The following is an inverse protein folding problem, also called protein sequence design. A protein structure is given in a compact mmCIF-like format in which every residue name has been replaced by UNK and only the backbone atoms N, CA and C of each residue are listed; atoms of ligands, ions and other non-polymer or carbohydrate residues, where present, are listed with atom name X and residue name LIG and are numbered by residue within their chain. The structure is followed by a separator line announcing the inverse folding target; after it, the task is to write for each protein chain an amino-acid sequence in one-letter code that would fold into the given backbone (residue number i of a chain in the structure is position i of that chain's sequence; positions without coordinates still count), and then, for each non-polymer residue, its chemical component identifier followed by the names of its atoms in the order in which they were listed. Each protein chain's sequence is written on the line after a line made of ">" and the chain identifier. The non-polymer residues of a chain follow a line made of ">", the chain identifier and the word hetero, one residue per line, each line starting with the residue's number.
data_IF_566541493007
#
_entry.id   IF_566541493007
#
_cell.length_a   1.000
_cell.length_b   1.000
_cell.length_c   1.000
_cell.angle_alpha   90.00
_cell.angle_beta   90.00
_cell.angle_gamma   90.00
#
_symmetry.space_group_name_H-M   'P 1'
#
loop_
_entity.id
_entity.type
_entity.pdbx_description
1 polymer ?
#
# COMPACT_ATOMS: atom_id res chain seq x y z
N UNK A 1 -31.14 11.52 -16.77
CA UNK A 1 -30.88 10.76 -15.62
C UNK A 1 -29.57 11.88 -14.80
N UNK A 2 -30.05 12.17 -13.85
CA UNK A 2 -28.82 12.99 -13.17
C UNK A 2 -27.09 12.09 -12.81
N UNK A 3 -26.12 12.81 -13.99
CA UNK A 3 -25.25 11.66 -13.52
C UNK A 3 -24.57 12.03 -11.92
N UNK A 4 -24.74 12.80 -11.29
CA UNK A 4 -24.83 12.73 -9.79
C UNK A 4 -25.30 11.56 -9.41
N UNK A 5 -26.34 11.14 -9.37
CA UNK A 5 -27.27 10.41 -8.72
C UNK A 5 -26.59 8.91 -9.34
N UNK A 6 -26.05 8.44 -10.37
CA UNK A 6 -25.35 7.21 -11.12
C UNK A 6 -23.64 7.17 -10.54
N UNK A 7 -23.52 8.51 -10.20
CA UNK A 7 -22.18 8.35 -9.48
C UNK A 7 -22.68 7.84 -7.63
N UNK A 8 -22.83 8.25 -7.06
CA UNK A 8 -23.49 8.24 -5.78
C UNK A 8 -24.25 6.46 -6.09
N UNK A 9 -24.81 5.83 -7.44
CA UNK A 9 -25.24 4.24 -6.93
C UNK A 9 -23.99 3.44 -7.13
N UNK A 10 -23.23 3.64 -8.08
CA UNK A 10 -21.96 3.25 -8.62
C UNK A 10 -21.39 3.10 -7.34
N UNK A 11 -20.83 4.08 -6.54
CA UNK A 11 -20.34 3.95 -5.39
C UNK A 11 -20.93 3.03 -4.30
N UNK A 12 -22.08 3.13 -4.25
CA UNK A 12 -23.14 2.26 -3.09
C UNK A 12 -22.77 0.56 -3.17
N UNK A 13 -22.57 0.70 -4.71
CA UNK A 13 -22.50 -1.10 -5.40
C UNK A 13 -21.16 -1.47 -5.15
N UNK A 14 -19.93 -0.52 -5.74
CA UNK A 14 -18.87 -1.30 -5.69
C UNK A 14 -18.07 -0.67 -4.38
N UNK A 15 -18.62 0.71 -3.65
CA UNK A 15 -17.74 1.09 -2.50
C UNK A 15 -16.53 2.05 -2.64
N UNK A 16 -16.20 1.44 -4.06
CA UNK A 16 -14.64 2.59 -4.59
C UNK A 16 -14.62 2.59 -5.74
N UNK A 17 -14.30 3.55 -6.85
CA UNK A 17 -13.91 3.40 -8.43
C UNK A 17 -13.03 4.68 -9.14
N UNK A 18 -11.82 4.04 -9.64
CA UNK A 18 -11.15 5.21 -10.11
C UNK A 18 -11.32 6.65 -11.15
N UNK A 19 -11.42 7.36 -11.01
CA UNK A 19 -12.12 8.16 -11.25
C UNK A 19 -11.49 8.35 -13.03
N UNK A 20 -10.64 7.23 -13.46
CA UNK A 20 -10.37 7.36 -15.35
C UNK A 20 -11.77 5.97 -15.52
N UNK A 21 -11.70 5.23 -14.87
CA UNK A 21 -13.04 4.45 -15.14
C UNK A 21 -14.25 5.11 -15.26
N UNK A 22 -14.60 5.66 -14.05
CA UNK A 22 -15.72 6.50 -13.73
C UNK A 22 -16.23 7.10 -15.12
N UNK A 23 -15.60 7.95 -15.93
CA UNK A 23 -15.90 8.93 -16.84
C UNK A 23 -16.33 7.98 -18.05
N UNK A 24 -15.41 6.87 -17.97
CA UNK A 24 -16.17 5.95 -19.46
C UNK A 24 -17.04 4.88 -18.94
N UNK A 25 -17.42 4.61 -17.74
CA UNK A 25 -18.63 4.11 -17.43
C UNK A 25 -19.59 4.97 -17.92
N UNK A 26 -19.66 6.06 -17.06
CA UNK A 26 -20.98 7.00 -17.27
C UNK A 26 -20.75 7.75 -18.97
N UNK A 27 -19.76 7.12 -19.86
CA UNK A 27 -19.83 8.07 -21.52
C UNK A 27 -19.86 9.41 -21.35
N UNK A 28 -19.01 10.27 -20.05
CA UNK A 28 -18.56 11.43 -19.96
C UNK A 28 -17.76 12.47 -20.24
N UNK A 29 -17.13 13.20 -20.57
CA UNK A 29 -15.86 13.90 -20.66
C UNK A 29 -15.75 13.79 -19.37
N UNK A 30 -14.10 13.60 -18.87
CA UNK A 30 -13.07 13.67 -17.81
C UNK A 30 -13.59 14.70 -17.06
N UNK A 31 -13.60 16.18 -17.59
CA UNK A 31 -13.49 17.24 -17.13
C UNK A 31 -15.28 17.36 -16.54
N UNK A 32 -16.15 17.11 -17.12
CA UNK A 32 -17.38 16.80 -16.63
C UNK A 32 -17.68 16.18 -15.50
N UNK A 33 -17.07 14.81 -15.67
CA UNK A 33 -16.88 14.12 -14.24
C UNK A 33 -16.10 14.49 -13.06
N UNK A 34 -15.11 15.44 -13.55
CA UNK A 34 -14.29 16.27 -12.62
C UNK A 34 -15.17 17.03 -11.69
N UNK A 35 -15.57 17.83 -12.77
CA UNK A 35 -16.54 19.19 -11.78
C UNK A 35 -17.95 18.65 -11.21
N UNK A 36 -18.15 17.42 -11.42
CA UNK A 36 -19.48 16.62 -10.18
C UNK A 36 -18.63 16.31 -9.50
N UNK A 37 -17.71 15.67 -9.23
CA UNK A 37 -16.49 14.68 -7.80
C UNK A 37 -16.11 15.84 -6.87
N UNK A 38 -15.90 17.21 -7.40
CA UNK A 38 -15.53 18.31 -6.60
C UNK A 38 -17.00 18.89 -6.34
N UNK A 39 -18.18 18.78 -6.95
CA UNK A 39 -19.46 19.21 -6.18
C UNK A 39 -19.62 18.47 -4.97
N UNK A 40 -19.63 16.97 -5.71
CA UNK A 40 -20.15 15.96 -4.33
C UNK A 40 -19.13 15.70 -2.80
N UNK A 41 -17.99 16.13 -3.63
CA UNK A 41 -16.52 16.03 -2.07
C UNK A 41 -17.39 17.17 -1.57
N UNK A 42 -17.27 18.46 -2.04
CA UNK A 42 -17.82 19.72 -1.46
C UNK A 42 -18.99 19.44 -0.28
N UNK A 43 -20.16 18.90 -0.82
CA UNK A 43 -20.92 18.25 -0.17
C UNK A 43 -20.39 17.49 0.58
N UNK A 44 -19.70 17.00 0.70
CA UNK A 44 -19.49 15.37 1.93
C UNK A 44 -19.74 14.67 1.55
N UNK A 45 -20.25 14.26 0.66
CA UNK A 45 -20.61 12.75 -0.06
C UNK A 45 -19.65 11.49 -0.46
N UNK A 46 -18.82 12.41 -0.84
CA UNK A 46 -17.64 11.52 -1.42
C UNK A 46 -16.10 11.65 -1.11
N UNK A 47 -15.18 11.20 -1.10
CA UNK A 47 -13.61 11.49 -0.92
C UNK A 47 -12.96 11.57 -1.89
N UNK A 48 -11.56 11.91 -2.21
CA UNK A 48 -11.20 11.25 -3.31
C UNK A 48 -9.73 11.13 -2.85
N UNK A 49 -9.15 9.88 -2.83
CA UNK A 49 -7.50 9.42 -2.34
C UNK A 49 -6.94 9.25 -3.91
N UNK A 50 -5.74 10.22 -3.87
CA UNK A 50 -4.36 10.12 -4.92
C UNK A 50 -3.84 8.65 -4.77
N UNK A 51 -3.96 8.58 -6.05
CA UNK A 51 -3.78 6.64 -5.84
C UNK A 51 -2.74 6.57 -6.82
N UNK A 52 -1.40 6.18 -7.41
CA UNK A 52 -0.06 5.42 -8.92
C UNK A 52 -1.18 4.18 -9.01
N UNK A 53 -1.59 4.55 -10.53
CA UNK A 53 -2.22 2.96 -11.12
C UNK A 53 -1.32 3.45 -12.22
N UNK A 54 -0.66 1.62 -12.13
CA UNK A 54 0.58 1.73 -13.49
C UNK A 54 1.77 2.95 -13.77
N UNK A 55 2.00 3.63 -12.96
CA UNK A 55 2.85 4.57 -12.94
C UNK A 55 2.70 6.13 -13.35
N UNK A 56 0.70 5.99 -13.01
CA UNK A 56 0.44 7.00 -13.54
C UNK A 56 -0.66 7.76 -12.30
N UNK A 57 -0.66 8.75 -12.08
CA UNK A 57 -1.39 9.52 -10.94
C UNK A 57 -2.86 9.60 -10.97
N UNK A 58 -3.67 9.55 -10.53
CA UNK A 58 -5.39 9.27 -10.76
C UNK A 58 -6.04 9.30 -9.37
N UNK A 59 -7.23 9.38 -9.48
CA UNK A 59 -7.93 9.56 -7.72
C UNK A 59 -8.93 8.12 -8.08
N UNK A 60 -8.89 7.84 -6.69
CA UNK A 60 -9.67 6.74 -5.82
C UNK A 60 -11.14 7.45 -5.49
N UNK A 61 -12.27 7.00 -6.16
CA UNK A 61 -13.28 7.82 -5.26
C UNK A 61 -13.72 6.53 -4.44
N UNK A 62 -14.06 7.03 -3.65
CA UNK A 62 -14.89 6.39 -2.45
C UNK A 62 -15.88 7.19 -1.81
N UNK A 63 -17.16 6.75 -0.68
CA UNK A 63 -18.43 7.32 0.00
C UNK A 63 -17.44 8.01 0.98
N UNK A 64 -18.01 9.54 1.32
CA UNK A 64 -17.37 9.87 2.53
C UNK A 64 -17.11 8.86 3.73
N UNK A 65 -18.10 8.41 4.28
CA UNK A 65 -18.34 6.99 5.10
C UNK A 65 -16.88 6.29 5.17
N UNK A 66 -16.62 6.16 3.94
CA UNK A 66 -15.67 4.44 3.80
C UNK A 66 -14.53 5.24 5.06
N UNK A 67 -13.90 4.08 5.35
CA UNK A 67 -12.58 4.93 6.10
C UNK A 67 -11.70 4.50 4.99
N UNK A 68 -10.92 5.46 4.59
CA UNK A 68 -9.85 5.93 4.03
C UNK A 68 -8.38 5.63 4.46
N UNK A 69 -7.73 4.28 4.66
CA UNK A 69 -6.48 3.68 4.54
C UNK A 69 -5.93 4.91 3.77
N UNK A 70 -5.22 6.16 4.28
CA UNK A 70 -3.94 6.41 3.26
C UNK A 70 -3.05 4.95 2.98
N UNK A 71 -3.25 4.67 1.83
CA UNK A 71 -1.45 4.01 1.68
C UNK A 71 -0.30 5.20 1.48
N UNK A 72 -0.48 5.06 2.46
CA UNK A 72 1.14 6.05 3.00
C UNK A 72 1.70 4.67 2.41
N UNK A 73 2.70 4.94 1.04
CA UNK A 73 3.79 4.98 1.01
C UNK A 73 5.01 4.67 2.20
N UNK A 74 4.83 4.02 2.92
CA UNK A 74 5.90 4.10 3.95
C UNK A 74 7.25 3.87 3.61
N UNK A 75 8.15 5.12 3.60
CA UNK A 75 9.39 5.40 3.28
C UNK A 75 9.98 4.64 4.17
N UNK A 76 9.86 3.73 4.07
CA UNK A 76 10.81 2.48 4.85
C UNK A 76 12.12 2.83 4.35
N UNK A 77 13.38 3.28 5.61
CA UNK A 77 14.60 3.25 5.52
C UNK A 77 14.70 1.50 5.25
N UNK A 78 16.38 1.70 4.27
CA UNK A 78 16.75 -0.08 3.94
C UNK A 78 16.97 -0.62 5.00
N UNK A 79 17.35 0.11 5.90
CA UNK A 79 17.48 -1.07 7.50
C UNK A 79 16.20 -1.62 7.52
N UNK A 80 14.92 -1.11 7.87
CA UNK A 80 13.50 -1.18 8.23
C UNK A 80 13.01 -2.37 7.16
N UNK A 81 13.17 -2.20 5.81
CA UNK A 81 13.51 -3.78 4.94
C UNK A 81 13.43 -4.34 4.78
N UNK A 82 15.27 -4.21 5.57
CA UNK A 82 15.93 -5.61 5.44
C UNK A 82 15.67 -6.19 6.69
N UNK A 83 15.11 -5.43 7.91
CA UNK A 83 14.53 -6.35 9.39
C UNK A 83 12.74 -7.25 8.79
N UNK A 84 12.15 -6.32 7.82
CA UNK A 84 11.00 -6.98 7.71
C UNK A 84 11.31 -8.41 6.90
N UNK A 85 12.05 -8.55 5.70
CA UNK A 85 12.81 -9.40 5.10
C UNK A 85 13.20 -10.65 6.09
N UNK A 86 14.32 -10.24 6.90
CA UNK A 86 14.37 -11.16 7.48
C UNK A 86 13.52 -11.76 8.42
N UNK A 87 12.64 -11.50 9.30
CA UNK A 87 11.32 -11.56 10.09
C UNK A 87 10.47 -12.32 8.79
N UNK A 88 10.04 -12.56 7.76
CA UNK A 88 9.02 -12.69 6.77
C UNK A 88 9.93 -14.26 6.08
N UNK A 89 11.12 -13.78 5.44
CA UNK A 89 11.79 -14.79 5.20
C UNK A 89 12.26 -15.92 5.75
N UNK A 90 12.85 -15.56 7.25
CA UNK A 90 13.16 -16.51 8.19
C UNK A 90 15.30 -16.64 7.65
N UNK A 91 15.21 -16.05 6.26
CA UNK A 91 16.50 -16.05 5.89
C UNK A 91 17.74 -15.10 6.62
N UNK A 92 18.95 -15.47 6.81
CA UNK A 92 20.10 -15.34 7.37
C UNK A 92 20.56 -13.82 6.33
N UNK A 93 21.29 -12.85 7.36
CA UNK A 93 21.51 -11.79 6.33
C UNK A 93 22.42 -11.82 5.29
N UNK A 94 23.19 -13.08 4.98
CA UNK A 94 24.23 -13.91 4.25
C UNK A 94 23.61 -13.57 2.96
N UNK A 95 21.80 -13.82 2.75
CA UNK A 95 22.06 -14.04 1.19
C UNK A 95 21.85 -12.67 0.65
N UNK A 96 22.09 -11.59 1.37
CA UNK A 96 22.20 -9.88 0.57
C UNK A 96 22.81 -9.27 1.18
N UNK A 97 24.32 -10.22 1.46
CA UNK A 97 25.54 -9.59 1.57
C UNK A 97 26.14 -9.43 0.15
N UNK A 98 27.22 -8.34 0.02
CA UNK A 98 27.87 -7.74 -0.77
C UNK A 98 29.46 -8.10 -0.74
N UNK A 99 29.77 -9.02 0.42
CA UNK A 99 30.98 -9.41 0.57
C UNK A 99 31.47 -10.53 -0.41
N UNK A 100 32.63 -10.25 -1.16
CA UNK A 100 33.22 -11.35 -2.02
C UNK A 100 34.22 -12.33 -1.32
N UNK A 101 34.07 -13.55 -1.50
CA UNK A 101 35.21 -14.43 -1.17
C UNK A 101 34.68 -14.54 0.51
N UNK A 102 33.74 -14.66 1.05
CA UNK A 102 33.28 -14.85 2.30
C UNK A 102 32.89 -16.14 2.37
N UNK A 103 33.29 -17.00 3.51
CA UNK A 103 33.35 -18.10 3.83
C UNK A 103 32.18 -18.03 5.23
N UNK A 104 30.93 -19.07 4.49
CA UNK A 104 29.80 -18.96 5.80
C UNK A 104 30.20 -20.00 7.00
N UNK A 105 31.40 -20.52 7.04
CA UNK A 105 31.91 -21.25 8.33
C UNK A 105 32.48 -20.48 9.41
N UNK A 106 32.90 -19.15 8.49
CA UNK A 106 33.88 -18.29 9.27
C UNK A 106 33.45 -16.97 9.46
N UNK A 107 32.07 -16.73 9.34
CA UNK A 107 31.56 -15.43 9.03
C UNK A 107 30.70 -14.88 10.74
N UNK A 108 31.30 -14.27 11.02
CA UNK A 108 31.06 -13.57 12.31
C UNK A 108 29.39 -12.86 12.07
N UNK A 109 29.11 -12.35 10.74
CA UNK A 109 27.82 -11.34 10.65
C UNK A 109 27.02 -12.79 10.95
N UNK A 110 26.86 -13.84 10.67
CA UNK A 110 26.19 -15.43 10.67
C UNK A 110 25.96 -15.81 11.78
N UNK A 111 27.03 -16.00 12.60
CA UNK A 111 27.42 -16.49 13.96
C UNK A 111 26.44 -15.50 14.88
N UNK A 112 26.93 -14.05 14.75
CA UNK A 112 25.92 -13.60 15.71
C UNK A 112 24.43 -13.31 15.17
N UNK A 113 24.45 -14.01 14.15
CA UNK A 113 22.30 -14.08 13.74
C UNK A 113 22.00 -14.98 14.42
N UNK A 114 22.84 -16.34 14.16
CA UNK A 114 22.10 -17.63 14.77
C UNK A 114 22.24 -17.11 16.45
N UNK A 115 23.42 -16.80 17.10
CA UNK A 115 23.21 -16.41 18.28
C UNK A 115 21.67 -15.66 18.55
N UNK A 116 21.69 -14.71 18.15
CA UNK A 116 20.21 -13.34 18.48
C UNK A 116 19.14 -14.81 18.15
N UNK A 117 18.95 -15.43 17.27
CA UNK A 117 17.91 -16.55 17.00
C UNK A 117 17.91 -17.55 17.73
N UNK A 118 18.35 -17.96 18.22
CA UNK A 118 18.96 -18.87 19.50
C UNK A 118 17.87 -18.13 20.97
N UNK A 119 18.25 -17.27 21.10
CA UNK A 119 18.29 -16.42 22.20
C UNK A 119 16.75 -15.88 22.41
N UNK A 120 16.42 -15.45 21.02
CA UNK A 120 14.99 -15.26 20.55
C UNK A 120 13.89 -16.32 20.97
N UNK A 121 14.13 -17.42 20.58
CA UNK A 121 13.58 -18.70 20.37
C UNK A 121 12.88 -19.23 22.03
N UNK A 122 14.38 -19.24 22.56
CA UNK A 122 14.53 -19.68 24.38
C UNK A 122 13.42 -18.58 24.79
N UNK A 123 13.09 -17.54 24.59
CA UNK A 123 12.76 -16.30 25.14
C UNK A 123 11.15 -16.79 24.75
N UNK A 124 10.70 -17.48 24.07
CA UNK A 124 9.80 -17.43 23.25
C UNK A 124 8.79 -19.05 23.81
N UNK A 125 9.95 -20.08 24.62
CA UNK A 125 9.45 -21.13 24.87
C UNK A 125 9.69 -21.00 26.46
N UNK A 126 10.17 -19.74 26.84
CA UNK A 126 9.82 -19.54 28.90
C UNK A 126 8.71 -18.44 28.82
N UNK A 127 8.50 -18.16 28.09
CA UNK A 127 7.27 -16.71 28.25
C UNK A 127 5.92 -17.47 28.10
#
# INVERSE_FOLDING_TARGET
>A
MDTREEILKILRERGEILQKDLWKELNIDSSKCSRILRKLEKEGLIKRVEVVVNGVKTFKIVPAEAEVEEEKEEELSLREILERIEEVSALPPCFGCLERDCEAVRCIKLEVWFLRKVFEDKQKLYA
#
